data_IF_145873668280
#
_entry.id   IF_145873668280
#
_cell.length_a   1.000
_cell.length_b   1.000
_cell.length_c   1.000
_cell.angle_alpha   90.00
_cell.angle_beta   90.00
_cell.angle_gamma   90.00
#
_symmetry.space_group_name_H-M   'P 1'
#
loop_
_entity.id
_entity.type
_entity.pdbx_description
1 polymer ?
#
# COMPACT_ATOMS: atom_id res chain seq x y z
N UNK A 1 -4.44 16.23 -27.56
CA UNK A 1 -3.74 14.78 -27.81
C UNK A 1 -3.80 14.39 -26.63
N UNK A 2 -4.60 12.67 -26.73
CA UNK A 2 -4.31 11.97 -25.39
C UNK A 2 -2.72 11.65 -25.56
N UNK A 3 -2.25 11.29 -24.33
CA UNK A 3 -0.89 11.32 -24.27
C UNK A 3 -0.77 9.43 -23.57
N UNK A 4 -1.21 8.37 -24.39
CA UNK A 4 -1.22 7.17 -24.25
C UNK A 4 0.28 6.85 -22.81
N UNK A 5 1.30 6.96 -23.30
CA UNK A 5 2.31 6.81 -22.63
C UNK A 5 2.16 7.46 -20.27
N UNK A 6 1.91 8.50 -20.53
CA UNK A 6 1.37 9.09 -19.39
C UNK A 6 0.51 8.14 -18.40
N UNK A 7 -0.54 7.79 -19.04
CA UNK A 7 -1.18 7.01 -18.75
C UNK A 7 -0.76 5.26 -18.29
N UNK A 8 -0.06 4.79 -18.86
CA UNK A 8 0.59 3.62 -18.78
C UNK A 8 1.90 4.01 -17.87
N UNK A 9 2.57 4.80 -17.50
CA UNK A 9 3.26 5.29 -16.47
C UNK A 9 2.58 5.62 -15.39
N UNK A 10 1.44 6.47 -15.07
CA UNK A 10 0.71 6.34 -14.09
C UNK A 10 0.24 5.19 -13.22
N UNK A 11 -0.21 4.31 -14.29
CA UNK A 11 -1.03 2.86 -13.64
C UNK A 11 0.24 1.82 -13.54
N UNK A 12 1.59 1.92 -13.98
CA UNK A 12 2.73 1.56 -13.55
C UNK A 12 3.05 2.14 -12.20
N UNK A 13 3.37 3.14 -11.98
CA UNK A 13 3.40 3.86 -10.43
C UNK A 13 2.79 3.36 -9.60
N UNK A 14 1.10 3.50 -9.80
CA UNK A 14 0.11 2.68 -9.08
C UNK A 14 0.84 1.19 -8.40
N UNK A 15 1.25 0.71 -9.33
CA UNK A 15 1.36 -0.71 -9.35
C UNK A 15 2.23 -0.76 -8.32
N UNK A 16 3.23 -0.34 -8.65
CA UNK A 16 4.85 -0.34 -7.72
C UNK A 16 4.35 -0.15 -6.40
N UNK A 17 3.91 1.20 -6.22
CA UNK A 17 2.99 1.87 -4.77
C UNK A 17 2.35 0.55 -4.06
N UNK A 18 1.29 0.16 -4.62
CA UNK A 18 0.38 -0.72 -3.84
C UNK A 18 1.23 -2.21 -3.70
N UNK A 19 1.94 -2.39 -4.91
CA UNK A 19 2.64 -3.85 -4.10
C UNK A 19 4.02 -3.51 -3.22
N UNK A 20 4.62 -2.30 -2.78
CA UNK A 20 5.45 -2.27 -1.94
C UNK A 20 4.76 -2.22 -0.50
N UNK A 21 3.34 -1.23 -0.98
CA UNK A 21 2.53 -1.27 0.53
C UNK A 21 2.10 -2.46 0.95
N UNK A 22 1.72 -3.66 0.15
CA UNK A 22 1.43 -4.56 0.31
C UNK A 22 2.87 -5.60 1.07
N UNK A 23 3.27 -5.29 0.73
CA UNK A 23 5.16 -6.12 1.39
C UNK A 23 5.11 -5.13 2.30
N UNK A 24 4.99 -4.47 2.77
CA UNK A 24 5.09 -3.30 4.24
C UNK A 24 4.56 -4.23 5.06
N UNK A 25 2.82 -4.00 4.36
CA UNK A 25 1.88 -4.69 6.03
C UNK A 25 2.31 -6.50 6.16
N UNK A 26 2.56 -7.10 5.07
CA UNK A 26 3.10 -8.62 5.38
C UNK A 26 4.18 -8.76 6.32
N UNK A 27 5.48 -7.84 6.39
CA UNK A 27 6.02 -7.98 7.30
C UNK A 27 5.32 -7.82 9.18
N UNK A 28 4.45 -7.30 8.96
CA UNK A 28 3.56 -6.63 10.46
C UNK A 28 2.85 -7.88 10.48
N UNK A 29 2.89 -9.02 10.14
CA UNK A 29 1.74 -10.46 10.62
C UNK A 29 0.36 -10.08 11.10
N UNK A 30 -0.32 -9.41 10.50
CA UNK A 30 -1.24 -8.87 10.95
C UNK A 30 -2.47 -9.85 10.53
N UNK A 31 -2.11 -11.33 10.09
CA UNK A 31 -2.79 -12.75 10.39
C UNK A 31 -4.08 -12.08 9.41
N UNK A 32 -5.38 -12.36 10.10
CA UNK A 32 -6.99 -12.92 9.44
C UNK A 32 -7.11 -10.91 9.12
N UNK A 33 -6.35 -10.05 9.39
CA UNK A 33 -6.76 -8.65 9.51
C UNK A 33 -5.73 -7.96 8.42
N UNK A 34 -4.91 -9.08 8.09
CA UNK A 34 -4.22 -8.40 6.93
C UNK A 34 -4.61 -7.68 5.34
N UNK A 35 -5.72 -8.43 4.99
CA UNK A 35 -6.74 -7.84 3.82
C UNK A 35 -7.56 -6.83 3.99
N UNK A 36 -8.27 -6.80 5.08
CA UNK A 36 -8.67 -5.70 5.31
C UNK A 36 -7.76 -4.10 5.76
N UNK A 37 -7.03 -4.26 6.16
CA UNK A 37 -5.63 -2.99 6.39
C UNK A 37 -5.56 -2.73 5.48
N UNK A 38 -5.01 -3.90 4.09
CA UNK A 38 -4.70 -3.28 2.94
C UNK A 38 -5.48 -2.78 1.93
N UNK A 39 -6.93 -3.11 2.17
CA UNK A 39 -7.93 -2.59 1.19
C UNK A 39 -8.23 -1.03 2.01
N UNK A 40 -8.22 -1.06 3.42
CA UNK A 40 -8.21 0.76 4.03
C UNK A 40 -7.20 1.54 3.42
N UNK A 41 -5.62 0.68 3.94
CA UNK A 41 -4.52 1.83 3.25
C UNK A 41 -4.49 1.83 2.09
N UNK A 42 -4.98 1.13 1.08
CA UNK A 42 -4.44 1.51 -0.39
C UNK A 42 -5.52 2.64 -0.44
N UNK A 43 -6.80 2.56 -0.16
CA UNK A 43 -8.00 3.86 -0.06
C UNK A 43 -7.28 5.39 0.56
N UNK A 44 -6.83 4.90 1.50
CA UNK A 44 -5.97 6.39 1.98
C UNK A 44 -4.81 6.76 1.09
N UNK A 45 -3.77 5.45 0.91
CA UNK A 45 -2.97 6.07 -0.47
C UNK A 45 -3.50 6.54 -1.34
N UNK A 46 -4.06 6.27 -2.09
CA UNK A 46 -4.52 6.73 -3.37
C UNK A 46 -4.98 8.44 -2.90
N UNK A 47 -5.81 8.20 -1.84
CA UNK A 47 -5.92 9.84 -1.50
C UNK A 47 -5.28 10.63 -1.06
N UNK A 48 -4.59 10.25 -0.81
CA UNK A 48 -2.79 11.37 -0.20
C UNK A 48 -2.38 11.63 -1.54
N UNK A 49 -1.89 10.83 -2.57
CA UNK A 49 -0.98 10.85 -3.59
C UNK A 49 -1.93 11.20 -5.07
N UNK A 50 -3.18 11.52 -4.78
CA UNK A 50 -3.52 12.76 -5.68
C UNK A 50 -3.55 14.56 -5.56
N UNK A 51 -2.58 14.54 -4.56
CA UNK A 51 -2.47 15.86 -4.17
C UNK A 51 -0.67 15.66 -2.99
N UNK A 52 0.48 15.11 -4.08
CA UNK A 52 1.31 14.53 -3.63
C UNK A 52 2.11 15.99 -3.12
N UNK A 53 3.13 15.99 -2.17
CA UNK A 53 4.01 17.04 -1.95
C UNK A 53 5.06 16.60 -2.95
N UNK A 54 5.60 18.26 -3.10
CA UNK A 54 6.61 18.30 -4.12
C UNK A 54 7.66 16.87 -4.26
N UNK A 55 8.13 17.01 -2.95
CA UNK A 55 9.13 15.73 -2.61
C UNK A 55 8.79 14.66 -2.34
N UNK A 56 7.41 14.41 -2.43
CA UNK A 56 6.63 12.63 -2.46
C UNK A 56 6.88 12.88 -4.14
N UNK A 57 6.59 13.52 -4.72
CA UNK A 57 6.18 13.26 -6.42
C UNK A 57 7.53 12.77 -7.18
N UNK A 58 8.96 14.08 -6.48
CA UNK A 58 9.79 13.98 -7.15
C UNK A 58 10.40 12.20 -7.04
N UNK A 59 10.40 11.72 -5.56
CA UNK A 59 10.70 10.13 -5.29
C UNK A 59 9.66 9.57 -6.10
N UNK A 60 8.60 9.73 -6.61
CA UNK A 60 7.83 8.89 -7.05
C UNK A 60 8.10 8.68 -8.52
N UNK A 61 8.24 9.70 -9.02
CA UNK A 61 9.01 9.73 -9.99
C UNK A 61 10.39 9.24 -10.21
N UNK A 62 11.50 9.01 -9.63
CA UNK A 62 12.66 8.59 -9.35
C UNK A 62 12.51 6.84 -9.61
N UNK A 63 11.71 6.53 -9.11
CA UNK A 63 11.10 5.12 -8.68
C UNK A 63 10.39 4.42 -10.16
N UNK A 64 9.64 5.38 -10.33
CA UNK A 64 9.42 5.03 -11.74
C UNK A 64 10.35 5.21 -13.19
N UNK A 65 11.21 6.01 -12.79
CA UNK A 65 12.17 5.99 -13.90
C UNK A 65 13.48 5.23 -13.89
N UNK A 66 13.42 4.56 -12.80
CA UNK A 66 14.64 3.21 -12.24
C UNK A 66 13.62 2.07 -12.77
N UNK A 67 12.58 1.67 -12.77
CA UNK A 67 11.44 0.49 -12.79
C UNK A 67 11.50 0.43 -14.80
N UNK A 68 11.21 1.87 -14.91
CA UNK A 68 11.66 1.85 -16.79
C UNK A 68 12.39 1.72 -17.40
N UNK A 69 13.91 2.15 -16.20
CA UNK A 69 14.68 1.31 -17.58
C UNK A 69 15.26 0.24 -16.56
N UNK A 70 14.79 -0.81 -16.04
CA UNK A 70 14.99 -1.99 -15.94
C UNK A 70 14.13 -2.51 -17.27
N UNK A 71 14.97 -3.45 -17.60
CA UNK A 71 14.49 -4.09 -18.80
C UNK A 71 13.90 -5.62 -18.47
N UNK A 72 13.63 -5.77 -16.97
CA UNK A 72 13.03 -7.47 -16.62
C UNK A 72 11.51 -6.96 -15.68
N UNK A 73 11.18 -5.69 -14.87
CA UNK A 73 10.02 -5.07 -14.68
C UNK A 73 10.58 -5.68 -13.22
N UNK A 74 11.69 -6.08 -12.41
CA UNK A 74 12.07 -6.71 -11.04
C UNK A 74 12.68 -5.59 -10.49
N UNK A 75 13.40 -4.29 -11.23
CA UNK A 75 14.08 -3.90 -10.63
C UNK A 75 14.08 -2.79 -9.38
N UNK A 76 13.28 -2.96 -8.76
CA UNK A 76 12.95 -2.54 -7.28
C UNK A 76 14.17 -2.83 -6.68
N UNK A 77 15.51 -2.23 -7.04
CA UNK A 77 16.27 -2.20 -6.25
C UNK A 77 16.55 -2.46 -4.68
N UNK A 78 16.52 -3.62 -3.80
CA UNK A 78 16.81 -3.11 -2.38
C UNK A 78 17.05 -1.90 -1.66
N UNK A 79 17.44 -0.97 -1.64
CA UNK A 79 17.45 0.07 -1.44
C UNK A 79 17.00 1.10 -1.93
N UNK A 80 16.09 1.00 -3.32
CA UNK A 80 14.83 1.98 -3.55
C UNK A 80 13.34 1.33 -3.42
N UNK A 81 13.32 0.04 -2.70
CA UNK A 81 12.13 -0.25 -1.82
C UNK A 81 12.08 -0.12 -0.87
N UNK A 82 13.29 0.07 0.11
CA UNK A 82 13.31 0.41 1.44
C UNK A 82 12.88 2.10 1.61
N UNK A 83 13.99 3.00 1.02
CA UNK A 83 13.78 4.11 0.38
C UNK A 83 11.54 4.40 -0.23
N UNK A 84 11.00 3.91 -0.59
CA UNK A 84 9.65 3.51 -0.92
C UNK A 84 9.04 3.14 0.10
N UNK A 85 9.03 2.16 0.75
CA UNK A 85 8.25 1.61 2.04
C UNK A 85 8.19 3.09 3.11
N UNK A 86 9.96 3.51 3.36
CA UNK A 86 9.81 4.90 4.47
C UNK A 86 9.16 6.20 3.61
N UNK A 87 9.19 6.18 2.33
CA UNK A 87 8.27 6.96 2.32
C UNK A 87 6.40 6.96 2.27
N UNK A 88 6.40 5.56 1.93
CA UNK A 88 4.84 5.43 2.49
C UNK A 88 4.12 5.48 3.62
N UNK A 89 5.06 5.40 4.53
CA UNK A 89 5.31 5.42 6.35
C UNK A 89 4.86 7.11 6.58
N UNK A 90 5.74 8.00 5.52
CA UNK A 90 5.81 9.16 5.47
C UNK A 90 4.40 10.09 5.08
N UNK A 91 3.67 9.31 3.84
CA UNK A 91 2.78 9.79 2.95
C UNK A 91 1.25 9.80 3.79
N UNK A 92 1.54 8.78 4.38
CA UNK A 92 0.44 8.22 5.65
C UNK A 92 0.40 8.80 7.03
N UNK A 93 -0.81 9.80 7.41
CA UNK A 93 -0.82 10.70 8.90
C UNK A 93 -0.74 9.47 9.68
N UNK A 94 -0.78 9.75 10.99
CA UNK A 94 -0.60 8.62 12.30
C UNK A 94 -2.12 8.12 12.17
N UNK A 95 -3.02 9.15 12.21
CA UNK A 95 -4.29 8.81 12.26
C UNK A 95 -4.51 8.15 11.04
N UNK A 96 -4.19 7.90 10.08
CA UNK A 96 -4.66 6.64 8.76
C UNK A 96 -3.82 5.74 8.83
N UNK A 97 -2.68 5.60 10.07
CA UNK A 97 -2.20 3.96 10.18
C UNK A 97 -3.03 3.97 11.89
N UNK A 98 -3.74 4.69 12.54
CA UNK A 98 -4.87 4.39 13.61
C UNK A 98 -6.00 3.80 13.21
N UNK A 99 -6.43 4.27 11.71
CA UNK A 99 -7.42 3.76 11.22
C UNK A 99 -7.52 2.42 10.49
N UNK A 100 -6.02 1.98 9.65
CA UNK A 100 -5.83 1.02 9.20
C UNK A 100 -5.58 -0.19 10.34
N UNK A 101 -4.84 0.69 11.97
CA UNK A 101 -5.02 -0.59 12.82
C UNK A 101 -6.17 -0.98 12.79
N UNK A 102 -7.26 -0.49 13.80
CA UNK A 102 -8.67 -0.35 14.00
C UNK A 102 -9.01 -1.61 12.61
N UNK A 103 -9.13 -1.31 11.44
CA UNK A 103 -9.52 -2.02 10.46
C UNK A 103 -9.22 -3.53 10.60
N UNK A 104 -7.72 -3.71 10.66
CA UNK A 104 -7.68 -5.23 10.81
C UNK A 104 -7.87 -5.87 12.30
N UNK A 105 -7.51 -5.02 13.18
CA UNK A 105 -8.39 -5.17 14.98
C UNK A 105 -9.82 -5.96 14.50
N UNK A 106 -10.24 -5.03 14.09
CA UNK A 106 -12.05 -5.19 13.92
C UNK A 106 -12.15 -6.79 13.26
N UNK A 107 -11.36 -6.85 11.91
CA UNK A 107 -11.60 -7.73 11.81
C UNK A 107 -11.19 -9.34 12.02
N UNK A 108 -9.83 -9.04 13.28
CA UNK A 108 -9.58 -10.46 14.06
C UNK A 108 -11.07 -10.38 14.77
N UNK A 109 -11.66 -9.36 15.48
CA UNK A 109 -12.79 -9.46 16.37
C UNK A 109 -13.86 -10.26 16.28
N UNK A 110 -14.15 -9.84 14.74
CA UNK A 110 -15.40 -10.12 14.34
C UNK A 110 -15.36 -11.68 13.88
N UNK A 111 -13.77 -12.21 13.23
CA UNK A 111 -13.68 -13.28 13.12
C UNK A 111 -13.67 -14.37 14.41
N UNK A 112 -13.64 -14.01 15.89
CA UNK A 112 -14.01 -14.87 17.12
C UNK A 112 -15.24 -14.37 17.33
N UNK A 113 -15.74 -14.23 17.32
CA UNK A 113 -17.27 -13.75 17.69
C UNK A 113 -18.01 -14.14 16.73
N UNK A 114 -17.46 -14.60 14.79
CA UNK A 114 -18.49 -15.58 14.06
C UNK A 114 -17.86 -17.29 14.38
N UNK A 115 -16.74 -17.53 14.90
CA UNK A 115 -16.64 -18.47 15.18
C UNK A 115 -16.70 -19.31 16.54
N UNK A 116 -17.04 -18.31 17.31
CA UNK A 116 -17.86 -18.44 18.56
C UNK A 116 -19.22 -18.94 18.76
N UNK A 117 -19.97 -18.10 17.84
CA UNK A 117 -21.34 -18.35 17.36
C UNK A 117 -21.94 -19.58 16.91
N UNK A 118 -20.90 -20.07 15.84
CA UNK A 118 -21.10 -20.62 15.28
C UNK A 118 -20.80 -22.61 15.80
N UNK A 119 -20.12 -22.55 17.18
CA UNK A 119 -19.44 -23.33 17.58
C UNK A 119 -20.95 -23.48 19.05
N UNK A 120 -21.47 -22.77 19.30
CA UNK A 120 -22.98 -22.75 19.82
C UNK A 120 -24.17 -23.39 19.52
N UNK A 121 -24.37 -23.24 17.87
CA UNK A 121 -25.39 -23.82 16.96
C UNK A 121 -25.02 -24.88 16.72
N UNK A 122 -23.98 -26.00 16.91
CA UNK A 122 -23.57 -27.26 16.92
C UNK A 122 -23.64 -28.33 17.79
#
# INVERSE_FOLDING_TARGET
MAHPERYSQLARLRSIVIREFKELLADWNLGVGAEAALVCGRGLLMARLLHPTPEVQKRLLAVLEEDLASPQGDSSSKPLRAGLQELLRGVLTREDWELIAATAGNCVRERVIERFQTAKTA
#
